data_IF_831850893222
#
_entry.id   IF_831850893222
#
_cell.length_a   1.000
_cell.length_b   1.000
_cell.length_c   1.000
_cell.angle_alpha   90.00
_cell.angle_beta   90.00
_cell.angle_gamma   90.00
#
_symmetry.space_group_name_H-M   'P 1'
#
loop_
_entity.id
_entity.type
_entity.pdbx_description
1 polymer ?
#
# COMPACT_ATOMS: atom_id res chain seq x y z
N UNK A 1 2.32 34.68 69.69
CA UNK A 1 0.70 34.24 69.05
C UNK A 1 0.71 34.48 67.83
N UNK A 2 -0.22 33.46 67.09
CA UNK A 2 -0.95 34.04 65.58
C UNK A 2 -0.27 33.38 64.31
N UNK A 3 -0.52 32.15 64.09
CA UNK A 3 -0.57 31.79 62.78
C UNK A 3 -1.25 32.13 61.82
N UNK A 4 -0.84 32.56 60.70
CA UNK A 4 -1.28 32.83 59.48
C UNK A 4 -0.93 32.06 58.02
N UNK A 5 -1.36 30.80 57.75
CA UNK A 5 -1.15 29.92 56.83
C UNK A 5 -2.32 30.62 55.34
N UNK A 6 -1.17 30.68 54.30
CA UNK A 6 -1.60 31.71 53.14
C UNK A 6 -1.52 30.51 52.02
N UNK A 7 -2.97 29.96 51.81
CA UNK A 7 -3.09 28.97 50.79
C UNK A 7 -3.37 29.57 49.18
N UNK A 8 -2.51 30.50 48.36
CA UNK A 8 -3.04 30.49 47.04
C UNK A 8 -2.54 29.36 46.55
N UNK A 9 -3.17 28.29 45.61
CA UNK A 9 -4.20 28.77 45.03
C UNK A 9 -3.82 27.98 43.51
N UNK A 10 -3.67 27.15 43.72
CA UNK A 10 -3.07 26.51 42.02
C UNK A 10 -4.23 26.26 41.00
N UNK A 11 -4.30 27.35 39.88
CA UNK A 11 -4.94 27.18 39.28
C UNK A 11 -4.82 26.31 38.00
N UNK A 12 -5.07 25.38 38.04
CA UNK A 12 -4.53 23.74 36.85
C UNK A 12 -5.57 24.31 35.87
N UNK A 13 -5.39 25.18 34.68
CA UNK A 13 -6.13 25.43 33.60
C UNK A 13 -5.70 24.41 32.72
N UNK A 14 -6.87 23.07 32.92
CA UNK A 14 -6.79 21.91 31.94
C UNK A 14 -7.14 22.62 30.69
N UNK A 15 -5.99 22.96 30.06
CA UNK A 15 -6.06 22.53 28.50
C UNK A 15 -6.50 22.13 28.05
N UNK A 16 -8.48 21.84 27.81
CA UNK A 16 -9.36 20.38 26.77
C UNK A 16 -7.79 19.99 25.73
N UNK A 17 -7.73 18.59 26.86
CA UNK A 17 -6.86 18.19 25.61
C UNK A 17 -7.66 17.93 24.19
N UNK A 18 -7.07 18.67 22.77
CA UNK A 18 -7.52 17.76 21.64
C UNK A 18 -7.79 16.52 21.65
N UNK A 19 -8.31 16.04 21.31
CA UNK A 19 -8.89 14.41 21.13
C UNK A 19 -7.94 13.96 20.07
N UNK A 20 -6.92 13.13 20.84
CA UNK A 20 -5.95 12.47 19.74
C UNK A 20 -7.06 12.06 18.28
N UNK A 21 -6.74 12.54 17.30
CA UNK A 21 -7.21 11.39 15.98
C UNK A 21 -6.70 10.41 16.20
N UNK A 22 -7.37 9.32 16.48
CA UNK A 22 -6.92 8.12 16.66
C UNK A 22 -6.40 8.05 15.21
N UNK A 23 -5.76 6.95 15.21
CA UNK A 23 -4.76 6.53 14.00
C UNK A 23 -5.33 5.97 12.72
N UNK A 24 -6.65 5.97 13.07
CA UNK A 24 -7.61 5.56 12.07
C UNK A 24 -7.85 6.22 10.62
N UNK A 25 -7.83 5.50 9.58
CA UNK A 25 -7.66 5.75 8.17
C UNK A 25 -9.09 7.55 8.12
N UNK A 26 -9.02 8.17 7.54
CA UNK A 26 -9.74 8.97 7.05
C UNK A 26 -11.12 8.03 6.85
N UNK A 27 -12.14 8.78 7.22
CA UNK A 27 -13.59 8.02 6.46
C UNK A 27 -13.62 7.54 5.22
N UNK A 28 -13.05 8.79 4.03
CA UNK A 28 -13.32 8.94 2.53
C UNK A 28 -12.48 7.72 2.01
N UNK A 29 -10.68 7.45 2.42
CA UNK A 29 -9.65 6.92 2.69
C UNK A 29 -10.17 5.34 2.52
N UNK A 30 -11.16 5.30 4.04
CA UNK A 30 -11.31 3.93 4.65
C UNK A 30 -12.18 3.25 3.38
N UNK A 31 -13.26 3.68 3.13
CA UNK A 31 -13.77 2.89 1.81
C UNK A 31 -13.46 2.79 0.70
N UNK A 32 -12.42 3.40 0.23
CA UNK A 32 -11.52 3.15 -1.16
C UNK A 32 -10.71 2.19 -1.23
N UNK A 33 -10.03 2.13 0.57
CA UNK A 33 -9.10 0.81 1.43
C UNK A 33 -10.07 -0.43 1.16
N UNK A 34 -11.39 -0.60 1.47
CA UNK A 34 -12.77 -2.06 1.57
C UNK A 34 -12.83 -2.40 -0.01
N UNK A 35 -12.61 -0.73 -0.71
CA UNK A 35 -13.36 -1.06 -1.95
C UNK A 35 -12.43 -1.90 -2.84
N UNK A 36 -11.04 -1.45 -2.86
CA UNK A 36 -9.62 -2.22 -3.22
C UNK A 36 -9.42 -3.14 -2.67
N UNK A 37 -9.36 -3.47 -1.41
CA UNK A 37 -9.23 -5.07 -0.95
C UNK A 37 -10.09 -5.79 -1.73
N UNK A 38 -11.48 -5.67 -1.55
CA UNK A 38 -12.64 -6.76 -2.01
C UNK A 38 -12.31 -6.78 -3.72
N UNK A 39 -11.60 -6.31 -4.56
CA UNK A 39 -11.30 -5.79 -5.58
C UNK A 39 -10.20 -7.21 -5.81
N UNK A 40 -9.23 -6.77 -5.44
CA UNK A 40 -8.06 -7.50 -5.34
C UNK A 40 -8.36 -9.01 -4.75
N UNK A 41 -8.86 -9.08 -3.66
CA UNK A 41 -9.41 -10.35 -3.30
C UNK A 41 -10.41 -11.26 -4.56
N UNK A 42 -11.29 -10.39 -4.70
CA UNK A 42 -12.15 -11.15 -6.21
C UNK A 42 -11.10 -11.41 -7.31
N UNK A 43 -10.10 -10.63 -7.58
CA UNK A 43 -9.39 -10.98 -8.74
C UNK A 43 -8.65 -11.95 -8.44
N UNK A 44 -7.64 -12.16 -7.02
CA UNK A 44 -7.07 -13.05 -6.62
C UNK A 44 -7.57 -13.79 -5.83
N UNK A 45 -7.93 -14.54 -5.27
CA UNK A 45 -8.75 -15.23 -4.13
C UNK A 45 -7.97 -16.14 -3.68
N UNK A 46 -6.59 -16.83 -3.97
CA UNK A 46 -5.92 -17.07 -3.45
C UNK A 46 -5.20 -16.87 -2.24
N UNK A 47 -5.16 -15.36 -2.29
CA UNK A 47 -4.16 -14.23 -1.68
C UNK A 47 -5.34 -13.62 -0.68
N UNK A 48 -6.39 -13.86 -0.52
CA UNK A 48 -7.37 -12.95 0.09
C UNK A 48 -6.84 -12.76 1.62
N UNK A 49 -6.37 -13.99 2.45
CA UNK A 49 -6.20 -13.82 4.18
C UNK A 49 -5.29 -12.62 3.89
N UNK A 50 -3.98 -12.94 3.25
CA UNK A 50 -2.61 -12.17 3.43
C UNK A 50 -3.18 -10.57 2.94
N UNK A 51 -4.22 -10.24 2.15
CA UNK A 51 -4.77 -9.13 1.49
C UNK A 51 -5.74 -8.37 2.97
N UNK A 52 -6.10 -9.06 3.90
CA UNK A 52 -7.38 -8.98 4.75
C UNK A 52 -6.46 -8.18 5.76
N UNK A 53 -4.94 -9.18 6.35
CA UNK A 53 -4.50 -8.94 7.60
C UNK A 53 -3.97 -7.97 7.14
N UNK A 54 -3.24 -7.40 6.18
CA UNK A 54 -2.72 -6.44 5.37
C UNK A 54 -2.66 -5.07 6.56
N UNK A 55 -1.59 -4.29 7.45
CA UNK A 55 -2.01 -2.82 7.75
C UNK A 55 -2.14 -1.81 6.77
N UNK A 56 -2.85 -0.91 6.90
CA UNK A 56 -2.92 0.02 6.08
C UNK A 56 -3.21 1.49 7.07
N UNK A 57 -2.26 2.51 6.71
CA UNK A 57 -1.96 3.76 7.48
C UNK A 57 -2.29 4.81 6.19
N UNK A 58 -2.07 5.95 6.60
CA UNK A 58 -1.81 7.06 6.08
C UNK A 58 -0.63 8.25 6.42
N UNK A 59 -0.59 8.86 5.19
CA UNK A 59 0.55 9.95 5.72
C UNK A 59 0.32 10.93 4.83
N UNK A 60 1.00 12.45 5.28
CA UNK A 60 0.45 13.75 4.10
C UNK A 60 1.66 14.04 3.64
N UNK A 61 2.77 13.51 3.71
CA UNK A 61 4.04 13.68 2.88
C UNK A 61 3.81 13.49 1.73
N UNK A 62 4.55 14.00 0.58
CA UNK A 62 4.05 13.73 -0.74
C UNK A 62 5.13 13.35 -1.61
N UNK A 63 6.78 13.08 -0.90
CA UNK A 63 7.80 12.52 -1.65
C UNK A 63 7.33 11.62 -2.50
N UNK A 64 6.56 10.67 -2.18
CA UNK A 64 5.78 9.65 -2.89
C UNK A 64 4.41 9.71 -3.10
N UNK A 65 3.68 7.71 -3.33
CA UNK A 65 2.66 8.18 -3.53
C UNK A 65 2.12 7.20 -2.25
N UNK A 66 2.62 5.89 -2.09
CA UNK A 66 2.51 5.09 -0.91
C UNK A 66 3.73 4.07 -1.15
N UNK A 67 4.00 3.61 0.16
CA UNK A 67 5.08 2.89 0.60
C UNK A 67 4.34 1.68 1.40
N UNK A 68 4.95 0.13 0.99
CA UNK A 68 5.25 -1.01 1.62
C UNK A 68 5.96 -0.84 2.60
N UNK A 69 6.37 -1.32 4.14
CA UNK A 69 7.08 -1.03 5.03
C UNK A 69 7.04 -2.91 5.26
N UNK A 70 8.21 -3.79 4.76
CA UNK A 70 7.85 -4.63 5.08
C UNK A 70 8.72 -5.21 6.56
N UNK A 71 9.41 -4.44 7.34
CA UNK A 71 9.17 -4.61 8.53
C UNK A 71 8.00 -4.64 9.93
N UNK A 72 7.07 -4.30 9.11
CA UNK A 72 6.26 -4.26 10.12
C UNK A 72 4.91 -4.79 9.50
N UNK A 73 5.11 -4.52 7.94
CA UNK A 73 3.73 -5.60 7.53
C UNK A 73 3.03 -4.24 6.82
N UNK A 74 3.35 -3.04 7.05
CA UNK A 74 2.21 -2.08 6.53
C UNK A 74 2.16 -1.15 5.81
N UNK A 75 1.31 -0.77 4.87
CA UNK A 75 1.09 0.12 3.78
C UNK A 75 0.49 1.19 4.05
N UNK A 76 1.69 2.47 3.96
CA UNK A 76 1.56 3.96 4.11
C UNK A 76 1.05 4.40 2.81
N UNK A 77 -0.34 4.83 2.95
CA UNK A 77 -0.79 5.97 1.68
C UNK A 77 -0.85 7.14 1.87
N UNK A 78 -0.49 7.83 1.15
CA UNK A 78 -0.20 9.51 0.83
C UNK A 78 -1.70 10.22 0.53
N UNK A 79 -1.78 11.11 1.88
CA UNK A 79 -2.93 11.98 1.07
C UNK A 79 -3.02 13.37 1.01
N UNK A 80 -3.18 14.30 0.37
CA UNK A 80 -4.50 13.72 -0.56
C UNK A 80 -3.93 13.53 -1.71
N UNK A 81 -5.25 12.74 -2.31
CA UNK A 81 -4.79 12.46 -3.65
C UNK A 81 -6.12 12.17 -4.26
N UNK A 82 -5.99 11.49 -5.57
CA UNK A 82 -6.92 11.36 -6.23
C UNK A 82 -7.82 10.31 -6.05
N UNK A 83 -8.94 9.32 -6.03
CA UNK A 83 -9.64 7.94 -6.23
C UNK A 83 -8.93 6.96 -6.70
N UNK A 84 -8.72 7.65 -8.37
CA UNK A 84 -8.12 6.34 -9.34
C UNK A 84 -6.56 6.13 -8.34
N UNK A 85 -6.30 7.21 -8.61
CA UNK A 85 -4.54 7.13 -7.94
C UNK A 85 -4.55 6.23 -6.72
N UNK A 86 -5.47 6.97 -5.82
CA UNK A 86 -5.46 5.57 -4.32
C UNK A 86 -5.37 4.15 -4.57
N UNK A 87 -6.60 3.66 -5.54
CA UNK A 87 -6.82 2.45 -5.77
C UNK A 87 -5.54 2.13 -6.17
N UNK A 88 -5.16 2.31 -7.45
CA UNK A 88 -3.37 1.95 -7.94
C UNK A 88 -2.63 1.41 -7.18
N UNK A 89 -2.16 3.24 -6.17
CA UNK A 89 -0.69 2.63 -5.23
C UNK A 89 -1.22 1.65 -4.07
N UNK A 90 -2.76 2.40 -3.41
CA UNK A 90 -2.88 0.55 -2.68
C UNK A 90 -2.59 -0.65 -3.21
N UNK A 91 -3.30 -1.27 -4.13
CA UNK A 91 -2.84 -2.23 -4.97
C UNK A 91 -1.58 -2.76 -5.26
N UNK A 92 -0.74 -1.68 -5.93
CA UNK A 92 0.36 -1.98 -5.87
C UNK A 92 1.41 -2.14 -4.82
N UNK A 93 1.29 -1.70 -3.16
CA UNK A 93 1.53 -1.71 -1.80
C UNK A 93 1.51 -2.64 -1.75
N UNK A 94 0.35 -3.43 -1.58
CA UNK A 94 -0.66 -5.12 -1.57
C UNK A 94 0.20 -5.73 -2.10
N UNK A 95 0.52 -5.58 -3.72
CA UNK A 95 1.10 -6.97 -4.31
C UNK A 95 2.66 -6.77 -3.71
N UNK A 96 3.38 -6.07 -3.05
CA UNK A 96 4.19 -5.84 -2.41
C UNK A 96 4.07 -6.90 -1.41
N UNK A 97 3.35 -6.31 -0.04
CA UNK A 97 3.20 -6.83 0.71
C UNK A 97 2.96 -8.75 0.82
N UNK A 98 2.02 -8.78 -0.29
CA UNK A 98 1.96 -10.41 -0.47
C UNK A 98 3.07 -10.93 -1.12
N UNK A 99 4.07 -10.51 -1.72
CA UNK A 99 5.51 -11.11 -2.61
C UNK A 99 6.43 -11.11 -1.25
N UNK A 100 6.30 -9.98 -0.46
CA UNK A 100 7.53 -10.33 0.88
C UNK A 100 7.12 -10.98 1.84
N UNK A 101 5.75 -10.98 1.86
CA UNK A 101 5.00 -11.38 3.63
C UNK A 101 4.57 -12.35 3.74
N UNK A 102 4.31 -13.09 2.52
CA UNK A 102 2.66 -14.00 2.39
C UNK A 102 3.79 -15.14 1.12
N UNK A 103 3.23 -14.80 0.19
CA UNK A 103 3.55 -16.06 -0.95
C UNK A 103 4.58 -15.00 -2.16
N UNK A 104 5.37 -15.54 -2.57
CA UNK A 104 6.30 -15.35 -3.28
C UNK A 104 5.63 -14.95 -4.93
N UNK A 105 5.95 -13.82 -5.39
CA UNK A 105 5.41 -13.83 -6.92
C UNK A 105 6.10 -14.60 -7.67
N UNK A 106 5.43 -14.53 -8.96
CA UNK A 106 5.82 -15.97 -9.88
C UNK A 106 7.21 -15.32 -10.40
N UNK A 107 8.13 -14.87 -9.85
CA UNK A 107 9.52 -14.03 -10.41
C UNK A 107 9.78 -14.63 -11.91
N UNK A 108 10.27 -15.73 -11.86
CA UNK A 108 10.97 -16.41 -13.10
C UNK A 108 10.12 -16.30 -14.16
N UNK A 109 8.73 -17.16 -14.38
CA UNK A 109 7.70 -16.24 -15.26
C UNK A 109 7.47 -15.26 -15.64
N UNK A 110 7.14 -14.19 -14.65
CA UNK A 110 7.14 -12.87 -14.65
C UNK A 110 8.42 -12.01 -15.73
N UNK A 111 9.67 -12.27 -14.86
CA UNK A 111 10.56 -11.73 -15.88
C UNK A 111 10.85 -12.27 -17.58
N UNK A 112 10.25 -13.74 -17.43
CA UNK A 112 10.39 -14.09 -19.04
C UNK A 112 9.51 -13.43 -19.41
N UNK A 113 7.71 -13.56 -19.44
CA UNK A 113 6.90 -12.59 -20.21
C UNK A 113 6.87 -11.35 -19.90
N UNK A 114 7.65 -10.71 -19.06
CA UNK A 114 8.20 -9.46 -19.43
C UNK A 114 9.22 -9.15 -20.46
N UNK A 115 9.37 -10.00 -20.41
CA UNK A 115 11.15 -9.66 -22.03
C UNK A 115 12.03 -9.47 -21.14
N UNK A 116 12.24 -9.38 -19.97
CA UNK A 116 13.46 -9.62 -19.47
C UNK A 116 14.87 -10.36 -19.31
N UNK A 117 15.83 -9.85 -19.20
CA UNK A 117 17.20 -10.64 -19.78
C UNK A 117 17.03 -11.88 -18.30
N UNK A 118 17.78 -12.86 -19.04
CA UNK A 118 17.67 -14.09 -17.92
C UNK A 118 18.64 -13.81 -17.00
N UNK A 119 18.14 -13.65 -15.56
CA UNK A 119 19.48 -13.88 -14.77
C UNK A 119 19.40 -12.08 -13.83
N UNK A 120 18.01 -11.22 -14.58
CA UNK A 120 17.87 -9.71 -13.82
C UNK A 120 17.74 -9.75 -12.42
N UNK A 121 18.16 -9.37 -11.77
CA UNK A 121 17.55 -9.12 -10.27
C UNK A 121 15.89 -8.41 -10.14
N UNK A 122 15.53 -9.35 -9.09
CA UNK A 122 14.19 -8.88 -9.30
C UNK A 122 14.07 -7.69 -8.37
N UNK A 123 14.81 -7.03 -7.75
CA UNK A 123 14.79 -5.84 -6.95
C UNK A 123 15.51 -4.53 -7.26
N UNK A 124 16.59 -5.34 -8.94
CA UNK A 124 17.58 -4.31 -8.95
C UNK A 124 16.96 -3.69 -10.61
N UNK A 125 16.92 -2.59 -11.21
CA UNK A 125 16.75 -2.35 -12.40
C UNK A 125 17.61 -0.57 -12.61
N UNK A 126 17.70 -0.08 -13.79
CA UNK A 126 18.12 1.10 -14.23
C UNK A 126 17.59 2.06 -14.23
N UNK A 127 16.20 2.03 -13.43
CA UNK A 127 15.24 2.75 -13.37
C UNK A 127 14.18 2.11 -13.14
N UNK A 128 13.26 2.85 -11.75
CA UNK A 128 11.86 2.61 -11.61
C UNK A 128 11.03 1.32 -12.35
N UNK A 129 10.72 2.20 -13.72
CA UNK A 129 10.15 1.57 -14.15
C UNK A 129 10.49 0.30 -15.54
N UNK A 130 12.20 0.11 -14.66
CA UNK A 130 13.08 -1.33 -15.44
C UNK A 130 13.38 -2.03 -14.36
N UNK A 131 12.74 -1.84 -12.78
CA UNK A 131 13.03 -2.62 -11.73
C UNK A 131 11.54 -4.09 -11.78
N UNK A 132 12.44 -5.18 -11.94
CA UNK A 132 11.17 -6.03 -12.38
C UNK A 132 10.15 -6.23 -11.22
N UNK A 133 10.37 -6.18 -10.02
CA UNK A 133 9.56 -5.90 -8.72
C UNK A 133 8.26 -4.87 -8.94
N UNK A 134 9.38 -3.53 -9.16
CA UNK A 134 8.29 -2.45 -9.51
C UNK A 134 6.98 -2.53 -10.66
N UNK A 135 7.90 -3.17 -12.02
CA UNK A 135 6.58 -3.68 -13.20
C UNK A 135 5.48 -4.87 -12.50
N UNK A 136 6.07 -5.53 -11.89
CA UNK A 136 5.19 -6.70 -11.25
C UNK A 136 3.94 -5.89 -10.08
N UNK A 137 4.50 -4.65 -9.26
CA UNK A 137 3.37 -4.19 -8.39
C UNK A 137 2.14 -3.28 -9.31
N UNK A 138 2.76 -3.00 -10.32
CA UNK A 138 1.81 -1.77 -11.42
C UNK A 138 0.72 -2.64 -12.07
N UNK A 139 1.67 -4.12 -12.29
CA UNK A 139 1.02 -5.31 -13.17
C UNK A 139 -0.22 -5.73 -12.74
N UNK A 140 0.08 -6.12 -11.19
CA UNK A 140 -0.66 -6.61 -10.35
C UNK A 140 -1.96 -5.75 -10.19
N UNK A 141 -1.64 -4.53 -9.97
CA UNK A 141 -2.60 -3.24 -10.17
C UNK A 141 -3.50 -2.79 -11.14
N UNK A 142 -2.66 -3.08 -12.34
CA UNK A 142 -3.46 -3.20 -13.56
C UNK A 142 -4.70 -4.15 -13.46
N UNK A 143 -4.57 -5.46 -13.41
CA UNK A 143 -4.98 -6.43 -13.63
C UNK A 143 -6.16 -6.72 -12.38
N UNK A 144 -5.89 -5.60 -11.41
CA UNK A 144 -7.35 -5.47 -10.30
C UNK A 144 -8.08 -4.86 -10.64
N UNK A 145 -7.35 -3.42 -10.83
CA UNK A 145 -8.01 -1.61 -11.30
C UNK A 145 -8.45 -1.75 -12.44
N UNK A 146 -7.91 -2.76 -13.53
CA UNK A 146 -8.15 -1.93 -15.15
C UNK A 146 -7.46 -0.71 -15.35
N UNK A 147 -7.14 -0.39 -14.41
CA UNK A 147 -6.36 1.20 -14.52
C UNK A 147 -4.70 0.68 -14.27
N UNK A 148 -4.02 1.61 -15.05
CA UNK A 148 -2.45 1.51 -14.98
C UNK A 148 -1.82 2.83 -13.65
N UNK A 149 -0.89 2.91 -13.53
CA UNK A 149 0.19 4.23 -12.86
C UNK A 149 -0.07 5.03 -14.10
N UNK A 150 -0.64 6.48 -13.68
CA UNK A 150 -0.75 7.59 -14.58
C UNK A 150 0.94 8.05 -14.91
N UNK A 151 2.16 7.71 -14.15
CA UNK A 151 3.11 8.40 -13.97
C UNK A 151 3.78 7.41 -14.76
N UNK A 152 3.66 6.11 -14.36
CA UNK A 152 4.77 5.06 -14.41
C UNK A 152 4.00 3.81 -15.06
N UNK A 153 3.35 3.98 -16.25
CA UNK A 153 2.21 2.55 -16.82
C UNK A 153 3.52 1.75 -17.16
N UNK A 154 2.67 0.65 -16.77
CA UNK A 154 3.18 -0.70 -17.82
C UNK A 154 2.89 -1.34 -18.56
N UNK A 155 2.70 -1.79 -19.91
CA UNK A 155 2.45 -2.83 -21.08
C UNK A 155 2.34 -4.21 -20.13
N UNK A 156 1.17 -4.99 -20.20
CA UNK A 156 1.16 -6.24 -19.92
C UNK A 156 0.53 -6.89 -21.19
N UNK A 157 0.94 -7.97 -21.46
CA UNK A 157 0.70 -8.56 -22.60
C UNK A 157 -0.64 -9.82 -21.93
N UNK A 158 -1.27 -10.59 -22.92
CA UNK A 158 -2.07 -11.84 -22.42
C UNK A 158 -1.71 -13.11 -21.56
N UNK A 159 -0.29 -13.39 -22.14
CA UNK A 159 0.80 -14.33 -21.03
C UNK A 159 0.97 -13.58 -19.75
N UNK A 160 1.33 -12.49 -19.78
CA UNK A 160 1.48 -11.86 -18.05
C UNK A 160 0.30 -11.34 -17.95
N UNK A 161 -1.10 -10.91 -17.89
CA UNK A 161 -2.15 -11.13 -17.30
C UNK A 161 -2.82 -12.26 -16.77
N UNK A 162 -2.73 -13.77 -17.59
CA UNK A 162 -3.11 -14.78 -16.85
C UNK A 162 -2.05 -15.65 -16.06
N UNK A 163 -0.49 -15.16 -16.47
CA UNK A 163 0.35 -15.39 -15.45
C UNK A 163 -0.16 -14.95 -13.93
N UNK A 164 -0.48 -13.37 -13.66
CA UNK A 164 -1.08 -12.93 -12.36
C UNK A 164 -2.60 -13.57 -12.02
N UNK A 165 -3.24 -13.68 -12.97
CA UNK A 165 -4.71 -14.53 -12.51
C UNK A 165 -4.35 -15.66 -12.04
N UNK A 166 -3.43 -16.33 -12.66
CA UNK A 166 -2.94 -17.67 -12.08
C UNK A 166 -2.05 -18.10 -10.81
N UNK A 167 -1.57 -16.81 -10.54
CA UNK A 167 -0.68 -17.26 -9.00
C UNK A 167 -1.57 -16.52 -7.89
N UNK A 168 -2.99 -15.82 -8.53
CA UNK A 168 -3.40 -15.02 -7.11
C UNK A 168 -4.90 -16.47 -7.11
N UNK A 169 -4.85 -17.39 -8.19
CA UNK A 169 -6.33 -18.35 -7.82
C UNK A 169 -6.11 -20.07 -7.33
#
# INVERSE_FOLDING_TARGET
MLRRLLLMGLVLVSLASCSSFEDSLPPDLAVVVDEVRSEMITALPRLAECVSEATIEHAWELDDRAQYLPESGTVIVRVPATEPQLRVSIVHELAYHVDLGCELAPRRAFLKSQGFVHGTTWKDGPSWEQTPSEQFAVAVALVVTGSNDSLRPVTIDEDTDALIKKWGS
#
